data_IF_559272426154
#
_entry.id   IF_559272426154
#
_cell.length_a   1.000
_cell.length_b   1.000
_cell.length_c   1.000
_cell.angle_alpha   90.00
_cell.angle_beta   90.00
_cell.angle_gamma   90.00
#
_symmetry.space_group_name_H-M   'P 1'
#
loop_
_entity.id
_entity.type
_entity.pdbx_description
1 polymer ?
#
# COMPACT_ATOMS: atom_id res chain seq x y z
N UNK A 1 42.21 -13.99 -58.16
CA UNK A 1 41.79 -13.18 -57.20
C UNK A 1 40.40 -12.77 -56.77
N UNK A 2 40.65 -13.15 -55.73
CA UNK A 2 38.72 -13.18 -54.59
C UNK A 2 38.52 -11.84 -54.53
N UNK A 3 36.90 -11.40 -55.06
CA UNK A 3 36.84 -9.87 -54.63
C UNK A 3 36.31 -10.18 -53.26
N UNK A 4 36.52 -9.21 -52.27
CA UNK A 4 35.98 -9.18 -51.13
C UNK A 4 35.37 -8.18 -51.35
N UNK A 5 33.70 -8.33 -50.55
CA UNK A 5 32.74 -7.57 -50.59
C UNK A 5 33.09 -6.65 -49.19
N UNK A 6 33.00 -5.19 -49.06
CA UNK A 6 32.66 -4.53 -48.07
C UNK A 6 31.54 -4.69 -47.55
N UNK A 7 30.89 -5.04 -46.56
CA UNK A 7 29.66 -4.94 -46.18
C UNK A 7 29.56 -4.02 -45.24
N UNK A 8 28.73 -2.64 -45.32
CA UNK A 8 28.53 -1.37 -44.37
C UNK A 8 27.39 -1.96 -43.63
N UNK A 9 27.88 -2.06 -42.55
CA UNK A 9 26.48 -2.20 -41.41
C UNK A 9 26.02 -1.35 -41.08
N UNK A 10 25.18 -0.07 -40.86
CA UNK A 10 24.68 0.72 -40.21
C UNK A 10 23.78 0.96 -39.41
N UNK A 11 24.23 0.45 -38.25
CA UNK A 11 23.53 0.64 -37.21
C UNK A 11 22.93 1.96 -36.66
N UNK A 12 21.64 2.21 -36.92
CA UNK A 12 20.57 3.29 -36.50
C UNK A 12 21.05 2.88 -35.10
N UNK A 13 21.63 2.96 -34.16
CA UNK A 13 21.35 3.53 -32.68
C UNK A 13 20.25 4.83 -32.49
N UNK A 14 18.78 4.19 -32.66
CA UNK A 14 18.15 5.31 -32.31
C UNK A 14 17.88 5.44 -30.98
N UNK A 15 18.86 6.10 -30.53
CA UNK A 15 19.17 6.36 -28.75
C UNK A 15 17.60 7.49 -29.25
N UNK A 16 16.27 6.82 -29.10
CA UNK A 16 15.29 7.65 -28.24
C UNK A 16 15.92 7.94 -26.65
N UNK A 17 16.43 9.01 -26.34
CA UNK A 17 16.41 9.33 -24.95
C UNK A 17 15.66 9.71 -24.67
N UNK A 18 14.67 8.74 -24.04
CA UNK A 18 13.55 8.67 -23.59
C UNK A 18 13.41 9.37 -22.07
N UNK A 19 13.63 10.61 -21.91
CA UNK A 19 13.24 11.38 -20.86
C UNK A 19 12.63 10.78 -19.75
N UNK A 20 13.39 9.41 -18.88
CA UNK A 20 12.18 9.15 -17.50
C UNK A 20 11.51 10.58 -16.81
N UNK A 21 10.46 10.50 -17.03
CA UNK A 21 9.39 11.19 -16.49
C UNK A 21 9.80 11.08 -14.59
N UNK A 22 10.07 12.40 -14.38
CA UNK A 22 10.40 12.71 -12.46
C UNK A 22 9.33 12.81 -12.04
N UNK A 23 8.47 11.73 -11.46
CA UNK A 23 6.80 12.15 -10.89
C UNK A 23 6.99 13.33 -9.82
N UNK A 24 5.55 13.64 -9.90
CA UNK A 24 5.54 14.63 -8.64
C UNK A 24 5.47 14.33 -7.56
N UNK A 25 6.21 14.92 -6.68
CA UNK A 25 6.10 13.86 -5.60
C UNK A 25 4.99 13.39 -4.44
N UNK A 26 4.81 12.51 -4.29
CA UNK A 26 3.02 11.74 -3.98
C UNK A 26 3.41 11.25 -2.39
N UNK A 27 2.64 11.41 -1.12
CA UNK A 27 2.34 9.83 -0.44
C UNK A 27 1.25 9.61 0.05
N UNK A 28 0.73 8.91 0.44
CA UNK A 28 -0.23 8.05 0.49
C UNK A 28 -1.01 7.10 -0.34
N UNK A 29 -0.61 7.13 -1.53
CA UNK A 29 -0.69 6.82 -2.89
C UNK A 29 -1.26 4.83 -2.43
N UNK A 30 -1.65 4.39 -3.10
CA UNK A 30 -1.32 2.80 -2.94
C UNK A 30 -0.76 2.33 -3.92
N UNK A 31 0.14 0.92 -4.08
CA UNK A 31 0.50 0.12 -5.10
C UNK A 31 0.31 -0.91 -5.51
N UNK A 32 0.27 -1.59 -6.66
CA UNK A 32 0.14 -2.77 -6.74
C UNK A 32 0.70 -3.62 -7.78
N UNK A 33 1.39 -4.86 -7.84
CA UNK A 33 2.35 -5.14 -8.62
C UNK A 33 1.36 -6.33 -9.58
N UNK A 34 1.42 -5.69 -10.75
CA UNK A 34 0.90 -6.80 -11.80
C UNK A 34 2.06 -7.31 -13.10
N UNK A 35 2.20 -8.64 -13.01
CA UNK A 35 3.38 -9.38 -13.66
C UNK A 35 4.70 -8.63 -13.03
N UNK A 36 4.93 -7.88 -13.83
CA UNK A 36 6.49 -7.11 -13.91
C UNK A 36 6.23 -5.75 -13.94
N UNK A 37 4.98 -4.94 -13.82
CA UNK A 37 4.70 -3.77 -13.68
C UNK A 37 4.28 -3.19 -12.41
N UNK A 38 4.62 -2.53 -11.86
CA UNK A 38 4.45 -1.70 -10.12
C UNK A 38 3.73 -0.45 -10.52
N UNK A 39 2.19 -0.56 -10.36
CA UNK A 39 1.07 0.68 -10.18
C UNK A 39 1.30 1.29 -8.95
N UNK A 40 1.31 2.27 -9.24
CA UNK A 40 1.07 3.28 -8.02
C UNK A 40 -0.64 3.90 -8.19
N UNK A 41 -1.38 4.46 -7.59
CA UNK A 41 -2.73 5.02 -8.01
C UNK A 41 -2.66 6.31 -7.24
N UNK A 42 -3.03 7.49 -7.35
CA UNK A 42 -2.93 8.37 -6.56
C UNK A 42 -2.00 8.75 -5.48
N UNK A 43 -2.46 9.04 -4.68
CA UNK A 43 -1.38 10.01 -3.90
C UNK A 43 -1.63 11.51 -3.75
N UNK A 44 -1.14 12.52 -2.46
CA UNK A 44 -1.29 13.65 -2.79
C UNK A 44 -0.15 14.07 -2.64
N UNK A 45 0.12 15.41 -3.49
CA UNK A 45 1.37 16.40 -3.52
C UNK A 45 1.80 17.11 -2.51
N UNK A 46 2.63 18.38 -2.43
CA UNK A 46 2.77 19.09 -1.34
C UNK A 46 2.72 20.33 -2.13
N UNK A 47 2.26 20.33 -3.40
CA UNK A 47 2.55 21.59 -4.51
C UNK A 47 1.62 21.86 -5.60
N UNK A 48 1.00 22.81 -5.72
CA UNK A 48 0.59 24.24 -5.21
C UNK A 48 -0.34 24.24 -3.85
N UNK A 49 -0.69 22.54 -3.95
CA UNK A 49 -1.63 22.73 -2.56
C UNK A 49 -1.70 21.13 -2.23
N UNK A 50 -2.07 20.64 -1.26
CA UNK A 50 -2.35 19.09 -1.04
C UNK A 50 -3.30 18.46 -1.53
N UNK A 51 -3.13 18.03 -2.52
CA UNK A 51 -4.14 18.39 -3.78
C UNK A 51 -4.21 15.87 -3.75
N UNK A 52 -5.45 15.39 -4.06
CA UNK A 52 -5.20 14.10 -4.42
C UNK A 52 -5.19 14.30 -5.63
N UNK A 53 -3.91 13.49 -5.97
CA UNK A 53 -3.57 12.84 -7.48
C UNK A 53 -4.62 11.48 -8.18
N UNK A 54 -5.03 11.68 -9.51
CA UNK A 54 -6.05 11.04 -9.78
C UNK A 54 -4.78 10.14 -11.27
N UNK A 55 -3.45 10.79 -11.12
CA UNK A 55 -2.50 10.09 -12.29
C UNK A 55 -2.11 8.32 -11.88
N UNK A 56 -1.90 7.88 -13.01
CA UNK A 56 -1.49 6.55 -12.61
C UNK A 56 -0.34 6.28 -13.14
N UNK A 57 0.68 5.89 -12.05
CA UNK A 57 2.34 5.72 -12.77
C UNK A 57 2.28 4.41 -12.63
N UNK A 58 3.26 3.73 -13.58
CA UNK A 58 3.86 2.15 -13.20
C UNK A 58 5.35 2.93 -13.74
N UNK A 59 5.95 1.07 -12.99
CA UNK A 59 7.46 0.94 -13.41
C UNK A 59 7.89 -0.38 -13.57
N UNK A 60 8.50 -0.77 -15.09
CA UNK A 60 8.55 -1.85 -15.44
C UNK A 60 9.56 -2.78 -14.86
N UNK A 61 9.76 -3.38 -13.99
CA UNK A 61 10.39 -4.19 -13.22
C UNK A 61 10.88 -5.38 -13.77
N UNK A 62 10.37 -5.33 -14.99
CA UNK A 62 11.33 -6.47 -15.63
C UNK A 62 13.00 -6.43 -16.67
N UNK A 63 13.04 -4.93 -16.65
CA UNK A 63 14.04 -4.63 -17.14
C UNK A 63 15.07 -4.50 -15.76
N UNK A 64 16.44 -4.08 -15.72
CA UNK A 64 17.29 -3.40 -15.03
C UNK A 64 17.48 -1.82 -15.42
N UNK A 65 17.39 -1.23 -14.23
CA UNK A 65 16.99 0.23 -14.20
C UNK A 65 18.14 1.10 -13.01
N UNK A 66 18.74 2.58 -13.37
CA UNK A 66 19.35 2.95 -12.37
C UNK A 66 18.04 3.53 -11.06
N UNK A 67 18.40 2.88 -9.94
CA UNK A 67 17.31 3.29 -9.05
C UNK A 67 17.61 4.96 -8.36
N UNK A 68 18.63 5.69 -8.92
CA UNK A 68 18.76 7.24 -8.99
C UNK A 68 18.21 8.05 -9.56
N UNK A 69 17.75 6.92 -10.55
CA UNK A 69 16.59 7.89 -11.68
C UNK A 69 15.90 6.68 -12.54
N UNK A 70 14.82 5.84 -11.71
CA UNK A 70 13.82 5.14 -12.02
C UNK A 70 13.20 5.41 -12.95
N UNK A 71 12.78 4.49 -14.35
CA UNK A 71 12.17 5.18 -15.40
C UNK A 71 10.74 4.93 -15.48
N UNK A 72 9.68 5.93 -14.36
CA UNK A 72 8.56 6.14 -14.20
C UNK A 72 7.86 6.27 -15.92
N UNK A 73 6.48 5.86 -15.97
CA UNK A 73 5.76 5.95 -16.74
C UNK A 73 4.27 6.32 -16.42
N UNK A 74 3.76 7.21 -17.41
CA UNK A 74 2.22 7.74 -17.11
C UNK A 74 1.46 6.84 -18.18
N UNK A 75 0.40 6.19 -17.69
CA UNK A 75 -0.93 5.95 -18.15
C UNK A 75 -1.47 7.26 -18.67
N UNK A 76 -1.86 6.71 -19.54
CA UNK A 76 -2.79 8.05 -20.57
C UNK A 76 -4.32 7.89 -20.17
N UNK A 77 -4.29 7.21 -19.00
CA UNK A 77 -5.86 7.49 -18.58
C UNK A 77 -5.82 7.25 -16.65
N UNK A 78 -6.51 7.83 -15.79
CA UNK A 78 -6.53 8.78 -14.57
C UNK A 78 -7.66 7.87 -14.18
N UNK A 79 -7.73 7.73 -12.82
CA UNK A 79 -8.24 7.56 -11.78
C UNK A 79 -9.69 8.39 -11.89
N UNK A 80 -10.86 8.01 -11.76
CA UNK A 80 -12.10 8.90 -12.12
C UNK A 80 -12.34 10.45 -10.97
N UNK A 81 -11.37 10.13 -10.14
CA UNK A 81 -10.88 11.13 -8.59
C UNK A 81 -9.10 10.92 -8.43
N UNK A 82 -9.67 12.32 -7.85
CA UNK A 82 -8.20 12.38 -6.87
C UNK A 82 -8.16 11.37 -5.62
N UNK A 83 -7.63 10.64 -5.55
CA UNK A 83 -7.56 9.52 -4.35
C UNK A 83 -6.37 9.33 -3.47
N UNK A 84 -6.48 9.53 -1.48
CA UNK A 84 -5.38 9.50 -1.00
C UNK A 84 -5.75 8.49 0.15
N UNK A 85 -4.77 7.74 1.05
CA UNK A 85 -5.04 6.98 1.77
C UNK A 85 -6.29 5.43 1.75
N UNK A 86 -6.27 5.01 0.30
CA UNK A 86 -6.87 4.08 -0.38
C UNK A 86 -6.24 2.93 0.18
N UNK A 87 -6.41 1.84 -0.20
CA UNK A 87 -6.16 0.35 -0.52
C UNK A 87 -6.66 -0.50 -2.22
N UNK A 88 -5.34 -0.55 -2.42
CA UNK A 88 -5.79 -1.32 -4.05
C UNK A 88 -5.03 -2.89 -3.82
N UNK A 89 -5.85 -3.66 -4.57
CA UNK A 89 -5.56 -5.01 -5.04
C UNK A 89 -5.70 -5.29 -6.35
N UNK A 90 -4.87 -6.69 -6.54
CA UNK A 90 -5.17 -7.14 -7.88
C UNK A 90 -5.92 -8.11 -7.77
N UNK A 91 -7.30 -8.49 -8.62
CA UNK A 91 -8.18 -9.55 -8.68
C UNK A 91 -7.36 -10.83 -9.22
N UNK A 92 -7.11 -12.10 -8.00
CA UNK A 92 -6.39 -12.96 -8.68
C UNK A 92 -6.91 -13.76 -9.54
N UNK A 93 -8.40 -13.30 -10.45
CA UNK A 93 -9.38 -14.31 -11.25
C UNK A 93 -9.49 -13.49 -12.38
N UNK A 94 -9.08 -12.25 -12.17
CA UNK A 94 -9.29 -10.80 -13.21
C UNK A 94 -8.29 -10.17 -13.68
N UNK A 95 -7.69 -9.80 -14.60
CA UNK A 95 -6.97 -8.68 -14.88
C UNK A 95 -7.86 -7.22 -14.35
N UNK A 96 -8.04 -7.02 -13.27
CA UNK A 96 -8.93 -6.22 -12.58
C UNK A 96 -7.85 -5.33 -11.36
N UNK A 97 -7.71 -4.40 -11.46
CA UNK A 97 -7.14 -3.78 -10.20
C UNK A 97 -8.27 -3.40 -9.27
N UNK A 98 -8.75 -3.54 -8.17
CA UNK A 98 -9.96 -3.06 -7.49
C UNK A 98 -9.28 -2.02 -6.19
N UNK A 99 -9.49 -0.64 -6.28
CA UNK A 99 -9.29 0.44 -5.87
C UNK A 99 -10.51 0.48 -4.53
N UNK A 100 -9.99 0.68 -3.17
CA UNK A 100 -11.28 0.65 -1.93
C UNK A 100 -10.59 2.00 -1.22
N UNK A 101 -11.67 2.88 -0.79
CA UNK A 101 -11.87 3.29 0.13
C UNK A 101 -10.76 4.81 -0.21
N UNK A 102 -10.47 5.16 1.08
CA UNK A 102 -10.03 6.45 0.62
C UNK A 102 -10.68 7.65 1.05
N UNK A 103 -9.61 9.26 0.96
CA UNK A 103 -10.38 10.10 0.52
C UNK A 103 -10.36 10.56 -0.85
N UNK A 104 -11.76 10.73 -1.46
CA UNK A 104 -12.08 11.22 -3.39
C UNK A 104 -12.39 12.95 -3.18
N UNK A 105 -11.24 13.35 -4.03
CA UNK A 105 -11.90 14.44 -4.60
C UNK A 105 -12.21 14.69 -6.03
N UNK A 106 -13.34 15.10 -6.65
CA UNK A 106 -13.64 15.46 -8.06
C UNK A 106 -12.33 16.46 -8.75
N UNK A 107 -11.90 15.75 -10.18
CA UNK A 107 -11.04 16.42 -10.46
C UNK A 107 -10.89 17.32 -10.72
N UNK A 108 -12.28 18.04 -11.57
CA UNK A 108 -12.60 18.99 -12.14
C UNK A 108 -12.96 20.30 -11.04
N UNK A 109 -13.63 20.21 -10.11
CA UNK A 109 -14.00 20.80 -8.71
C UNK A 109 -13.22 20.75 -7.71
N UNK A 110 -12.52 20.05 -7.76
CA UNK A 110 -11.69 19.74 -6.77
C UNK A 110 -12.47 19.42 -4.69
N UNK A 111 -13.98 19.20 -5.39
CA UNK A 111 -14.88 19.21 -3.92
C UNK A 111 -14.71 17.95 -3.63
N UNK A 112 -14.80 17.94 -2.74
CA UNK A 112 -14.86 15.96 -2.36
C UNK A 112 -16.13 15.82 -2.84
N UNK A 113 -15.96 13.98 -3.44
CA UNK A 113 -16.73 13.64 -4.14
C UNK A 113 -17.01 12.00 -3.21
N UNK A 114 -17.92 12.46 -2.68
CA UNK A 114 -18.23 10.96 -1.69
C UNK A 114 -19.51 9.83 -2.36
N UNK A 115 -19.98 10.65 -2.99
CA UNK A 115 -21.44 10.21 -3.50
C UNK A 115 -21.57 8.76 -4.25
N UNK A 116 -20.46 8.19 -5.26
CA UNK A 116 -20.56 7.63 -6.12
C UNK A 116 -19.95 5.76 -5.65
N UNK A 117 -18.92 5.80 -5.17
CA UNK A 117 -18.67 4.19 -4.47
C UNK A 117 -17.50 4.07 -3.66
N UNK A 118 -17.82 2.99 -2.73
CA UNK A 118 -16.06 2.33 -1.27
C UNK A 118 -15.64 1.69 -2.53
N UNK A 119 -15.64 1.45 -3.75
CA UNK A 119 -14.95 0.67 -4.00
C UNK A 119 -15.26 0.76 -6.19
N UNK A 120 -13.89 1.01 -6.48
CA UNK A 120 -13.55 1.02 -7.96
C UNK A 120 -13.07 -0.23 -8.49
N UNK A 121 -13.27 -0.23 -10.34
CA UNK A 121 -12.63 -1.10 -10.22
C UNK A 121 -11.68 -0.55 -11.73
N UNK A 122 -10.42 -0.79 -11.78
CA UNK A 122 -9.66 -0.78 -13.16
C UNK A 122 -9.66 -2.28 -14.08
N UNK A 123 -10.09 -2.03 -15.04
CA UNK A 123 -9.67 -3.21 -16.17
C UNK A 123 -8.78 -3.29 -17.03
N UNK A 124 -7.82 -3.39 -16.57
CA UNK A 124 -6.21 -3.65 -17.44
C UNK A 124 -6.45 -3.60 -18.70
N UNK A 125 -7.32 -4.76 -19.43
CA UNK A 125 -6.89 -5.24 -20.20
C UNK A 125 -7.77 -4.22 -21.47
N UNK A 126 -9.00 -3.52 -20.94
CA UNK A 126 -9.18 -2.08 -21.43
C UNK A 126 -9.11 -0.85 -21.09
N UNK A 127 -8.31 -0.88 -20.26
CA UNK A 127 -8.05 0.34 -19.56
C UNK A 127 -9.04 1.58 -18.88
N UNK A 128 -10.25 0.46 -18.51
CA UNK A 128 -11.58 1.03 -18.43
C UNK A 128 -11.93 1.38 -16.63
N UNK A 129 -11.98 2.45 -15.97
CA UNK A 129 -12.64 2.76 -14.76
C UNK A 129 -14.05 2.39 -14.68
N UNK A 130 -14.40 1.33 -13.58
CA UNK A 130 -15.90 1.15 -13.56
C UNK A 130 -16.33 0.95 -11.95
N UNK A 131 -17.35 1.36 -12.04
CA UNK A 131 -18.19 1.10 -10.48
C UNK A 131 -19.13 -0.25 -10.52
N UNK A 132 -17.98 -1.29 -9.68
CA UNK A 132 -18.71 -2.65 -10.01
C UNK A 132 -19.92 -2.64 -9.14
N UNK A 133 -21.02 -3.44 -9.87
CA UNK A 133 -22.04 -3.40 -8.72
C UNK A 133 -21.84 -4.69 -7.86
N UNK A 134 -22.07 -4.79 -6.43
CA UNK A 134 -21.58 -5.83 -5.67
C UNK A 134 -22.76 -6.09 -4.66
N UNK A 135 -22.62 -7.30 -4.21
CA UNK A 135 -23.64 -7.48 -3.36
C UNK A 135 -23.07 -7.68 -1.89
N UNK A 136 -24.22 -7.80 -0.98
CA UNK A 136 -24.06 -8.02 0.40
C UNK A 136 -24.12 -6.92 0.93
N UNK A 137 -23.59 -6.39 2.31
CA UNK A 137 -23.56 -4.99 3.02
C UNK A 137 -22.40 -4.38 2.56
N UNK A 138 -22.46 -3.59 1.52
CA UNK A 138 -21.21 -3.35 1.44
C UNK A 138 -20.64 -2.10 2.87
N UNK A 139 -19.02 -1.58 3.03
CA UNK A 139 -19.11 -1.46 4.13
C UNK A 139 -18.87 0.42 3.69
N UNK A 140 -18.95 1.01 5.16
CA UNK A 140 -18.81 2.39 5.53
C UNK A 140 -18.00 2.99 4.40
N UNK A 141 -17.78 4.36 3.48
CA UNK A 141 -16.77 4.88 3.44
C UNK A 141 -15.27 5.02 4.68
N UNK A 142 -14.01 4.75 3.84
CA UNK A 142 -13.36 4.80 4.98
C UNK A 142 -11.45 4.96 4.32
N UNK A 143 -10.88 5.57 5.16
CA UNK A 143 -9.28 5.94 4.79
C UNK A 143 -8.89 5.17 6.03
N UNK A 144 -6.96 5.40 5.60
CA UNK A 144 -6.07 5.31 5.76
C UNK A 144 -5.97 3.43 6.92
N UNK A 145 -6.22 2.95 5.70
CA UNK A 145 -6.52 1.03 6.01
C UNK A 145 -5.56 0.70 5.04
N UNK A 146 -5.29 -0.84 5.37
CA UNK A 146 -4.33 -1.23 4.62
C UNK A 146 -4.91 -2.89 4.70
N UNK A 147 -5.45 -3.14 3.31
CA UNK A 147 -5.75 -4.20 3.24
C UNK A 147 -5.46 -5.66 2.59
N UNK A 148 -5.52 -6.37 2.33
CA UNK A 148 -5.17 -8.15 2.06
C UNK A 148 -5.51 -8.74 1.27
N UNK A 149 -5.16 -9.51 0.27
CA UNK A 149 -6.09 -10.36 -0.64
C UNK A 149 -4.96 -11.64 -0.76
N UNK A 150 -6.54 -12.36 -0.40
CA UNK A 150 -6.02 -14.27 -0.39
C UNK A 150 -5.90 -14.48 -1.58
N UNK A 151 -4.78 -14.72 -2.55
CA UNK A 151 -5.33 -15.02 -3.75
C UNK A 151 -5.49 -16.45 -3.92
N UNK A 152 -5.51 -17.67 -3.45
CA UNK A 152 -5.91 -18.60 -3.51
C UNK A 152 -7.36 -18.85 -3.75
N UNK A 153 -8.28 -17.92 -2.48
CA UNK A 153 -9.89 -18.03 -2.65
C UNK A 153 -10.39 -16.73 -3.10
N UNK A 154 -9.58 -16.15 -3.50
CA UNK A 154 -10.12 -14.53 -4.21
C UNK A 154 -10.61 -13.29 -3.06
N UNK A 155 -10.60 -13.92 -1.83
CA UNK A 155 -10.90 -12.98 -0.81
C UNK A 155 -10.04 -12.24 -0.18
N UNK A 156 -10.49 -10.23 -0.28
CA UNK A 156 -9.87 -9.45 0.34
C UNK A 156 -10.35 -9.12 1.39
N UNK A 157 -9.23 -8.55 2.61
CA UNK A 157 -9.65 -8.51 3.70
C UNK A 157 -9.31 -6.88 4.26
N UNK A 158 -10.33 -6.65 5.07
CA UNK A 158 -9.84 -5.20 5.75
C UNK A 158 -10.69 -4.83 6.65
N UNK A 159 -9.23 -4.35 7.85
CA UNK A 159 -9.77 -3.98 9.17
C UNK A 159 -10.24 -2.66 9.20
N UNK A 160 -10.79 -2.33 10.01
CA UNK A 160 -11.06 -0.74 10.66
C UNK A 160 -11.20 -0.13 10.01
N UNK A 161 -10.28 1.41 10.27
CA UNK A 161 -9.80 2.42 9.41
C UNK A 161 -10.97 3.50 10.27
N UNK A 162 -10.80 4.99 9.06
CA UNK A 162 -11.31 6.06 9.97
C UNK A 162 -12.54 6.68 9.21
N UNK A 163 -13.63 6.94 9.88
CA UNK A 163 -14.29 7.78 8.79
C UNK A 163 -14.49 9.22 9.20
N UNK A 164 -14.36 10.50 8.49
CA UNK A 164 -14.17 11.64 8.73
C UNK A 164 -14.92 12.66 7.32
N UNK A 165 -14.42 13.92 7.67
CA UNK A 165 -15.00 14.79 6.37
C UNK A 165 -14.42 14.42 5.39
N UNK A 166 -13.05 14.31 5.51
CA UNK A 166 -12.57 13.52 3.81
C UNK A 166 -13.13 12.68 3.35
N UNK A 167 -13.81 11.46 4.19
CA UNK A 167 -14.91 10.17 3.40
C UNK A 167 -16.46 11.10 3.89
N UNK A 168 -16.67 12.02 3.47
CA UNK A 168 -18.16 12.21 3.67
C UNK A 168 -18.67 12.53 4.77
N UNK A 169 -18.41 12.28 5.81
CA UNK A 169 -19.05 12.46 7.24
C UNK A 169 -19.03 13.41 8.17
N UNK A 170 -20.37 13.91 8.54
CA UNK A 170 -20.24 15.29 9.61
C UNK A 170 -19.42 15.07 10.74
N UNK A 171 -18.94 13.80 11.49
CA UNK A 171 -18.39 13.37 12.98
C UNK A 171 -17.79 12.65 11.95
N UNK A 172 -16.35 12.44 12.92
CA UNK A 172 -15.36 11.54 12.67
C UNK A 172 -15.33 10.64 14.00
N UNK A 173 -15.27 9.48 13.52
CA UNK A 173 -15.16 8.02 13.99
C UNK A 173 -14.14 7.05 13.42
N UNK A 174 -13.72 6.24 14.32
CA UNK A 174 -13.13 4.92 14.18
C UNK A 174 -13.83 3.79 14.12
N UNK A 175 -13.63 2.55 12.76
CA UNK A 175 -14.36 1.63 12.24
C UNK A 175 -13.58 0.49 13.27
N UNK A 176 -14.62 -0.68 13.96
CA UNK A 176 -13.76 -1.80 14.54
C UNK A 176 -14.47 -3.22 13.78
N UNK A 177 -15.20 -3.15 12.37
CA UNK A 177 -15.55 -4.16 11.64
C UNK A 177 -14.51 -4.18 11.11
N UNK A 178 -14.26 -5.88 10.70
CA UNK A 178 -13.59 -6.79 9.29
C UNK A 178 -14.61 -6.59 8.28
N UNK A 179 -14.32 -6.25 6.91
CA UNK A 179 -14.96 -6.54 5.65
C UNK A 179 -14.27 -7.30 5.23
N UNK A 180 -15.01 -8.16 5.00
CA UNK A 180 -14.80 -9.23 3.52
C UNK A 180 -15.09 -9.03 2.54
N UNK A 181 -14.28 -9.08 1.14
CA UNK A 181 -15.02 -8.78 -0.25
C UNK A 181 -14.31 -9.87 -1.05
N UNK A 182 -15.24 -10.81 -1.76
CA UNK A 182 -15.40 -11.82 -2.12
C UNK A 182 -15.13 -11.58 -3.99
N UNK A 183 -13.97 -11.63 -4.26
CA UNK A 183 -13.83 -10.86 -5.63
C UNK A 183 -14.26 -12.11 -6.88
N UNK A 184 -14.68 -13.26 -6.73
CA UNK A 184 -15.61 -14.50 -7.31
C UNK A 184 -17.18 -13.49 -7.73
N UNK A 185 -17.46 -13.64 -6.22
CA UNK A 185 -19.14 -13.09 -6.50
C UNK A 185 -19.72 -12.38 -5.94
N UNK A 186 -19.03 -10.66 -5.80
CA UNK A 186 -18.57 -9.53 -6.27
C UNK A 186 -19.54 -9.08 -4.45
N UNK A 187 -18.98 -9.75 -3.51
CA UNK A 187 -20.01 -9.52 -2.29
C UNK A 187 -19.33 -9.44 -0.93
N UNK A 188 -19.68 -8.41 -0.51
CA UNK A 188 -19.27 -7.85 0.63
C UNK A 188 -19.96 -8.71 1.97
N UNK A 189 -19.46 -9.27 2.78
CA UNK A 189 -19.31 -9.71 4.17
C UNK A 189 -19.18 -9.30 5.36
N UNK A 190 -19.11 -9.50 6.41
CA UNK A 190 -18.65 -9.22 7.71
C UNK A 190 -17.88 -10.36 8.45
N UNK A 191 -16.33 -9.72 9.06
CA UNK A 191 -15.93 -10.76 9.77
C UNK A 191 -16.21 -10.69 11.22
N UNK A 192 -15.85 -11.87 12.19
CA UNK A 192 -16.17 -11.62 13.77
C UNK A 192 -15.65 -10.24 14.32
N UNK A 193 -16.72 -9.67 15.16
CA UNK A 193 -15.43 -8.43 16.12
C UNK A 193 -14.94 -8.73 17.85
N UNK A 194 -15.54 -10.02 17.78
CA UNK A 194 -14.74 -10.76 19.03
C UNK A 194 -13.65 -10.70 19.02
N UNK A 195 -12.85 -11.16 20.64
CA UNK A 195 -11.45 -10.55 20.79
C UNK A 195 -10.47 -9.82 19.15
N UNK A 196 -11.09 -8.89 18.36
CA UNK A 196 -10.86 -7.93 17.17
C UNK A 196 -10.01 -6.98 18.41
N UNK A 197 -8.92 -6.10 18.11
CA UNK A 197 -8.59 -5.58 18.85
C UNK A 197 -9.05 -4.01 18.42
N UNK A 198 -8.66 -3.54 19.25
CA UNK A 198 -9.27 -1.74 19.19
C UNK A 198 -9.32 -1.10 17.76
N UNK A 199 -9.64 -0.53 17.62
CA UNK A 199 -9.96 0.72 15.92
C UNK A 199 -8.22 1.43 15.80
N UNK A 200 -8.18 1.07 14.49
CA UNK A 200 -6.61 1.25 14.46
C UNK A 200 -6.17 1.89 12.46
N UNK A 201 -5.55 3.47 12.45
CA UNK A 201 -5.31 3.74 11.23
C UNK A 201 -3.64 3.40 11.40
N UNK A 202 -3.14 3.79 9.69
CA UNK A 202 -2.19 3.75 9.27
C UNK A 202 -1.18 2.63 9.66
N UNK A 203 -1.93 1.15 9.96
CA UNK A 203 -1.04 0.18 10.57
C UNK A 203 -0.84 -0.80 9.20
N UNK A 204 0.02 -1.72 9.05
CA UNK A 204 0.01 -2.74 8.14
C UNK A 204 -0.44 -4.04 8.39
N UNK A 205 -1.00 -4.56 7.01
CA UNK A 205 -1.92 -5.59 7.41
C UNK A 205 -1.01 -6.98 5.89
N UNK A 206 -0.21 -8.29 6.88
CA UNK A 206 0.22 -9.08 6.12
C UNK A 206 -0.19 -9.97 6.07
N UNK A 207 -1.02 -10.85 5.01
CA UNK A 207 -1.36 -12.47 5.09
C UNK A 207 0.14 -13.25 4.57
N UNK A 208 -0.07 -14.09 5.57
CA UNK A 208 0.92 -15.15 5.46
C UNK A 208 0.48 -16.52 4.65
N UNK A 209 1.33 -17.08 4.19
CA UNK A 209 1.03 -18.50 3.91
C UNK A 209 0.21 -19.42 4.42
N UNK A 210 -0.14 -19.64 5.67
CA UNK A 210 -0.87 -20.00 6.51
C UNK A 210 -2.00 -20.24 7.09
N UNK A 211 -2.83 -19.13 6.22
CA UNK A 211 -3.98 -18.10 6.11
C UNK A 211 -4.32 -17.20 7.78
N UNK A 212 -3.17 -16.42 8.30
CA UNK A 212 -2.84 -15.70 9.54
C UNK A 212 -2.64 -14.57 8.84
N UNK A 213 -3.66 -12.96 9.33
CA UNK A 213 -3.19 -11.71 8.93
C UNK A 213 -2.49 -11.50 9.54
N UNK A 214 -1.35 -11.06 10.15
CA UNK A 214 -0.38 -10.40 11.06
C UNK A 214 -0.84 -8.47 10.89
N UNK A 215 -1.72 -7.85 11.34
CA UNK A 215 -1.37 -6.49 11.99
C UNK A 215 -0.68 -6.19 12.59
N UNK A 216 0.21 -5.24 12.15
CA UNK A 216 1.28 -4.19 12.94
C UNK A 216 1.47 -2.86 12.71
N UNK A 217 1.22 -2.19 13.88
CA UNK A 217 1.52 -0.47 14.50
C UNK A 217 0.01 -0.04 13.95
N UNK A 218 0.09 1.11 13.94
CA UNK A 218 -0.91 1.82 13.90
C UNK A 218 -1.20 2.74 14.83
N UNK A 219 -2.47 3.84 14.92
CA UNK A 219 -2.89 4.62 16.07
C UNK A 219 -4.19 4.70 16.26
N UNK A 220 -4.61 4.60 17.53
CA UNK A 220 -5.92 4.86 17.96
C UNK A 220 -6.67 5.99 17.92
N UNK A 221 -6.68 6.71 16.35
CA UNK A 221 -7.14 7.94 16.30
C UNK A 221 -8.06 8.73 17.27
N UNK A 222 -9.05 8.15 17.97
CA UNK A 222 -9.30 9.19 19.13
C UNK A 222 -8.82 9.44 20.12
N UNK A 223 -7.37 8.91 20.11
CA UNK A 223 -6.54 8.96 21.46
C UNK A 223 -5.47 9.38 21.69
N UNK A 224 -4.88 9.34 19.96
CA UNK A 224 -3.54 9.93 19.37
C UNK A 224 -2.60 8.57 19.60
N UNK A 225 -2.69 7.72 20.27
CA UNK A 225 -2.01 6.53 21.15
C UNK A 225 -1.18 5.43 20.44
N UNK A 226 -0.14 5.59 19.94
CA UNK A 226 0.33 4.16 19.05
C UNK A 226 0.15 2.84 19.99
N UNK A 227 -0.05 1.77 18.88
CA UNK A 227 -0.37 0.70 19.40
C UNK A 227 1.05 0.24 19.61
N UNK A 228 1.39 -0.83 20.61
CA UNK A 228 2.63 -1.60 20.82
C UNK A 228 2.53 -2.44 19.55
N UNK A 229 3.57 -2.17 19.12
CA UNK A 229 4.19 -2.94 17.85
C UNK A 229 4.23 -4.42 18.23
N UNK A 230 5.01 -4.73 19.17
CA UNK A 230 5.22 -5.92 19.76
C UNK A 230 4.46 -6.63 20.77
N UNK A 231 3.29 -6.45 20.58
CA UNK A 231 1.57 -7.02 20.60
C UNK A 231 0.62 -7.27 19.58
N UNK A 232 0.77 -8.17 18.44
CA UNK A 232 0.51 -8.05 17.24
C UNK A 232 -0.85 -8.20 17.39
N UNK A 233 -1.77 -7.85 17.06
CA UNK A 233 -3.06 -8.39 16.36
C UNK A 233 -2.77 -9.43 15.27
N UNK A 234 -4.10 -10.57 15.25
CA UNK A 234 -3.86 -11.53 14.32
C UNK A 234 -5.04 -11.98 13.89
N UNK A 235 -5.31 -12.11 12.95
CA UNK A 235 -6.98 -12.61 12.42
C UNK A 235 -6.66 -14.29 11.74
N UNK A 236 -7.12 -15.31 11.88
CA UNK A 236 -7.36 -16.58 11.47
C UNK A 236 -8.32 -16.50 10.44
N UNK A 237 -8.14 -16.57 8.93
CA UNK A 237 -8.59 -17.02 7.77
C UNK A 237 -9.63 -18.07 7.27
N UNK A 238 -8.83 -18.95 7.91
CA UNK A 238 -9.74 -20.20 8.22
C UNK A 238 -10.86 -20.42 8.94
N UNK A 239 -10.34 -20.07 10.02
CA UNK A 239 -11.34 -20.50 11.19
C UNK A 239 -12.62 -18.82 11.93
N UNK A 240 -12.06 -17.70 11.18
CA UNK A 240 -12.61 -16.61 11.38
C UNK A 240 -12.25 -16.27 12.68
N UNK A 241 -11.35 -16.25 13.54
CA UNK A 241 -10.75 -15.62 14.48
C UNK A 241 -9.95 -14.58 15.28
N UNK A 242 -10.03 -13.69 15.71
CA UNK A 242 -9.02 -12.65 16.33
C UNK A 242 -8.45 -13.26 17.24
N UNK A 243 -7.08 -13.15 17.54
CA UNK A 243 -6.07 -13.65 18.41
C UNK A 243 -5.11 -12.64 18.99
N UNK A 244 -4.28 -12.69 19.63
CA UNK A 244 -2.82 -11.65 20.26
C UNK A 244 -1.66 -12.50 20.50
N UNK A 245 -0.49 -12.19 20.04
CA UNK A 245 0.51 -12.79 20.31
C UNK A 245 1.55 -11.26 20.55
N UNK A 246 1.86 -11.31 21.98
CA UNK A 246 3.89 -11.09 22.22
C UNK A 246 4.55 -11.65 21.78
N UNK A 247 5.57 -10.35 20.74
CA UNK A 247 6.31 -10.90 19.83
C UNK A 247 7.49 -11.01 20.91
N UNK A 248 8.58 -11.78 20.63
CA UNK A 248 10.13 -12.21 21.29
C UNK A 248 10.88 -11.24 20.60
N UNK A 249 12.33 -11.37 21.23
CA UNK A 249 13.27 -10.07 20.31
C UNK A 249 13.74 -9.26 20.77
N UNK A 250 14.03 -7.94 20.19
CA UNK A 250 14.49 -6.77 20.15
C UNK A 250 12.98 -5.98 19.98
N UNK A 251 12.95 -5.01 20.83
CA UNK A 251 11.84 -4.53 21.34
C UNK A 251 11.96 -3.20 20.24
N UNK A 252 10.79 -2.99 20.00
CA UNK A 252 10.86 -2.31 18.91
C UNK A 252 9.95 -0.73 19.64
N UNK A 253 10.09 0.06 18.95
CA UNK A 253 9.36 1.55 18.99
C UNK A 253 8.36 1.53 18.26
N UNK A 254 7.00 1.88 18.65
CA UNK A 254 5.52 1.88 17.99
C UNK A 254 5.50 2.98 16.93
N UNK A 255 4.90 2.43 16.01
CA UNK A 255 5.13 3.26 14.25
C UNK A 255 3.76 3.19 14.05
N UNK A 256 3.38 4.48 13.21
CA UNK A 256 2.32 4.08 12.11
C UNK A 256 2.45 5.40 11.09
N UNK A 257 2.17 4.54 9.63
CA UNK A 257 2.21 5.27 8.31
C UNK A 257 3.80 4.50 7.83
N UNK A 258 4.40 3.28 8.28
CA UNK A 258 5.22 2.54 7.97
C UNK A 258 4.18 1.32 7.04
N UNK A 259 5.21 0.95 5.54
CA UNK A 259 4.93 -0.11 4.89
C UNK A 259 5.60 -1.22 5.28
N UNK A 260 4.88 -2.59 4.65
CA UNK A 260 5.48 -4.02 5.28
C UNK A 260 5.13 -5.07 3.85
N UNK A 261 5.89 -5.75 3.92
CA UNK A 261 6.10 -6.48 3.06
C UNK A 261 6.41 -8.41 3.15
N UNK A 262 5.49 -9.05 3.14
CA UNK A 262 6.06 -10.69 3.27
C UNK A 262 7.30 -11.02 2.27
N UNK A 263 7.87 -11.74 2.66
CA UNK A 263 8.93 -12.41 2.08
C UNK A 263 9.09 -13.89 1.48
N UNK A 264 8.82 -14.27 0.00
CA UNK A 264 9.16 -15.83 -0.34
C UNK A 264 9.53 -16.68 1.23
N UNK A 265 9.81 -16.64 2.03
CA UNK A 265 10.47 -17.19 3.36
C UNK A 265 10.07 -16.99 4.60
N UNK A 266 8.46 -16.45 4.33
CA UNK A 266 7.99 -16.07 5.41
C UNK A 266 8.46 -15.32 6.77
N UNK A 267 9.22 -14.05 6.53
CA UNK A 267 8.76 -12.92 6.73
C UNK A 267 8.35 -11.78 6.77
N UNK A 268 8.32 -10.94 7.78
CA UNK A 268 7.58 -9.36 7.57
C UNK A 268 8.54 -8.80 7.70
N UNK A 269 8.97 -8.09 6.40
CA UNK A 269 9.81 -6.42 6.81
C UNK A 269 9.29 -6.03 7.05
N UNK A 270 9.33 -4.80 7.78
CA UNK A 270 8.64 -3.42 7.99
C UNK A 270 9.44 -2.04 7.73
N UNK A 271 9.45 -1.04 7.05
CA UNK A 271 10.37 0.08 6.56
C UNK A 271 9.44 1.11 7.00
N UNK A 272 10.22 2.05 7.56
CA UNK A 272 9.87 3.56 7.77
C UNK A 272 8.77 4.01 9.03
N UNK A 273 7.64 4.77 8.59
CA UNK A 273 7.19 5.48 9.57
C UNK A 273 7.17 6.73 10.39
N UNK A 274 6.32 6.74 11.44
CA UNK A 274 6.36 7.69 12.45
C UNK A 274 5.91 7.76 13.50
N UNK A 275 6.18 8.09 14.57
CA UNK A 275 5.84 8.21 15.82
C UNK A 275 5.31 9.82 16.80
N UNK A 276 4.28 10.19 17.05
CA UNK A 276 4.42 11.50 17.60
C UNK A 276 5.05 12.88 16.35
N UNK A 277 4.71 12.15 15.46
CA UNK A 277 5.27 13.09 13.96
C UNK A 277 6.86 13.17 14.11
N UNK A 278 7.31 12.51 14.11
CA UNK A 278 9.01 11.92 14.55
C UNK A 278 9.31 11.02 13.46
N UNK A 279 10.33 10.49 12.97
CA UNK A 279 10.78 9.45 12.75
C UNK A 279 10.89 8.41 13.40
N UNK A 280 10.79 7.46 13.39
CA UNK A 280 11.39 6.41 13.92
C UNK A 280 12.84 6.08 13.73
N UNK A 281 13.39 5.78 14.67
CA UNK A 281 15.31 5.46 14.57
C UNK A 281 15.30 4.14 13.91
N UNK A 282 14.90 2.96 14.01
CA UNK A 282 14.96 1.60 13.72
C UNK A 282 13.87 1.50 12.80
N UNK A 283 14.48 2.37 11.15
CA UNK A 283 13.26 2.28 10.14
C UNK A 283 13.18 0.83 9.48
N UNK A 284 14.15 -0.09 9.77
CA UNK A 284 13.70 -1.57 9.11
C UNK A 284 14.05 -2.31 10.27
N UNK A 285 12.94 -3.46 10.11
CA UNK A 285 13.04 -4.64 10.97
C UNK A 285 12.17 -5.64 10.66
N UNK A 286 12.50 -6.73 10.82
CA UNK A 286 12.25 -8.06 9.91
C UNK A 286 11.59 -9.00 11.36
N UNK A 287 10.32 -9.45 11.26
CA UNK A 287 9.52 -10.07 12.45
C UNK A 287 9.86 -11.73 11.33
N UNK A 288 10.47 -12.69 12.05
CA UNK A 288 10.38 -14.18 11.52
C UNK A 288 9.21 -14.38 12.39
N UNK A 289 8.42 -14.88 11.16
CA UNK A 289 6.84 -15.84 11.29
C UNK A 289 7.22 -17.01 11.08
N UNK A 290 8.34 -17.75 11.53
CA UNK A 290 8.32 -19.43 11.68
C UNK A 290 8.82 -19.83 12.64
N UNK A 291 9.27 -18.54 13.93
CA UNK A 291 9.04 -19.14 15.46
C UNK A 291 7.81 -18.65 16.08
N UNK A 292 7.55 -19.46 17.06
CA UNK A 292 6.06 -19.17 18.24
C UNK A 292 6.77 -18.98 19.59
N UNK A 293 6.79 -17.63 20.32
CA UNK A 293 6.11 -16.61 19.49
C UNK A 293 7.25 -15.91 18.61
N UNK A 294 6.37 -15.14 17.49
CA UNK A 294 6.90 -14.57 16.33
C UNK A 294 8.11 -14.07 16.70
N UNK A 295 9.52 -13.20 16.05
CA UNK A 295 10.68 -12.91 16.83
C UNK A 295 10.77 -11.55 15.98
N UNK A 296 11.01 -10.48 16.48
CA UNK A 296 11.37 -9.22 16.09
C UNK A 296 13.40 -9.25 15.43
N UNK A 297 13.89 -8.91 14.96
CA UNK A 297 15.36 -8.64 14.87
C UNK A 297 15.42 -7.66 14.09
N UNK A 298 16.67 -6.50 13.54
CA UNK A 298 17.02 -5.88 13.50
C UNK A 298 18.03 -5.76 12.39
N UNK A 299 17.83 -5.78 10.93
CA UNK A 299 19.56 -6.24 10.07
C UNK A 299 20.35 -5.09 10.41
N UNK A 300 21.33 -5.52 10.80
CA UNK A 300 23.02 -4.86 10.26
C UNK A 300 22.96 -4.23 8.75
N UNK A 301 22.54 -2.72 8.48
CA UNK A 301 22.77 -2.20 7.43
C UNK A 301 24.29 -1.00 7.69
N UNK A 302 24.93 -1.20 6.36
CA UNK A 302 25.86 -0.52 6.02
C UNK A 302 25.44 0.95 6.13
N UNK A 303 26.27 2.12 6.73
CA UNK A 303 25.80 3.32 6.18
C UNK A 303 26.21 4.13 4.66
N UNK A 304 25.31 4.76 3.56
CA UNK A 304 24.20 5.60 4.93
C UNK A 304 23.20 4.27 4.29
N UNK A 305 22.22 5.12 5.70
CA UNK A 305 21.07 4.51 5.84
C UNK A 305 20.33 5.40 5.02
N UNK A 306 19.27 4.80 4.71
CA UNK A 306 17.90 6.16 4.01
C UNK A 306 17.64 6.81 4.89
N UNK A 307 16.97 7.77 4.21
CA UNK A 307 15.81 8.92 5.44
C UNK A 307 14.57 7.88 5.58
N UNK A 308 14.28 7.91 7.31
CA UNK A 308 12.97 7.64 7.02
C UNK A 308 11.95 8.48 6.57
N UNK A 309 11.14 7.63 5.82
CA UNK A 309 10.02 8.10 5.12
C UNK A 309 8.69 7.82 5.87
N UNK A 310 7.37 8.10 5.61
CA UNK A 310 6.20 7.46 6.11
C UNK A 310 5.09 7.87 5.25
N UNK A 311 4.03 7.22 5.07
CA UNK A 311 2.59 7.23 4.40
C UNK A 311 3.19 7.29 2.65
N UNK A 312 4.57 5.88 2.48
CA UNK A 312 4.93 5.61 1.20
C UNK A 312 4.59 3.97 0.95
N UNK A 313 4.42 3.93 0.36
CA UNK A 313 4.15 2.19 -0.37
C UNK A 313 5.12 1.30 -0.60
N UNK A 314 5.33 0.17 0.13
CA UNK A 314 6.09 -0.93 -0.45
C UNK A 314 5.60 -2.08 -1.05
N UNK A 315 6.22 -2.42 -2.27
CA UNK A 315 5.69 -3.86 -2.56
C UNK A 315 6.99 -5.14 -2.93
N UNK A 316 6.83 -6.14 -2.70
CA UNK A 316 8.39 -7.10 -3.13
C UNK A 316 7.61 -7.51 -4.36
N UNK A 317 9.48 -7.46 -4.86
CA UNK A 317 9.72 -8.01 -6.46
C UNK A 317 10.82 -8.70 -6.28
N UNK A 318 10.56 -9.61 -6.56
CA UNK A 318 11.62 -10.75 -6.37
C UNK A 318 11.99 -11.05 -4.78
N UNK A 319 13.24 -10.71 -4.54
CA UNK A 319 13.72 -10.87 -2.95
C UNK A 319 13.99 -9.18 -2.84
N UNK A 320 13.51 -8.35 -3.54
CA UNK A 320 14.03 -6.49 -3.61
C UNK A 320 12.31 -5.78 -2.77
N UNK A 321 12.82 -4.80 -1.46
CA UNK A 321 11.64 -4.08 -0.75
C UNK A 321 11.40 -3.12 -1.85
N UNK A 322 10.45 -2.75 -2.95
CA UNK A 322 10.90 -1.95 -3.18
C UNK A 322 9.98 -0.50 -2.81
N UNK A 323 10.93 0.28 -1.65
CA UNK A 323 10.14 1.30 -1.33
C UNK A 323 9.58 2.92 -2.29
N UNK A 324 8.53 3.18 -2.05
CA UNK A 324 7.94 4.23 -3.28
C UNK A 324 7.43 5.72 -2.55
N UNK A 325 7.78 6.61 -2.70
CA UNK A 325 7.26 7.47 -2.32
C UNK A 325 7.56 8.00 -0.70
N UNK A 326 6.82 8.81 -0.57
CA UNK A 326 6.31 9.24 0.76
C UNK A 326 6.70 10.41 0.83
N UNK A 327 6.27 10.90 2.64
CA UNK A 327 6.66 12.02 2.89
C UNK A 327 7.66 11.70 3.88
N UNK A 328 9.14 12.67 3.96
CA UNK A 328 10.20 12.67 4.90
C UNK A 328 10.13 13.80 5.71
N UNK A 329 10.67 13.19 7.22
CA UNK A 329 9.94 14.32 8.83
C UNK A 329 11.96 14.84 8.78
N UNK A 330 11.97 15.78 8.43
CA UNK A 330 12.93 16.92 8.81
C UNK A 330 13.06 16.70 10.03
N UNK A 331 13.83 16.67 10.79
CA UNK A 331 14.53 16.72 12.51
C UNK A 331 14.57 18.27 12.63
N UNK A 332 14.61 19.26 11.58
CA UNK A 332 14.62 20.36 11.25
C UNK A 332 13.59 21.43 11.89
N UNK A 333 12.22 21.23 11.88
CA UNK A 333 11.16 21.64 12.01
C UNK A 333 10.50 22.04 13.30
N UNK A 334 11.40 21.58 14.64
CA UNK A 334 11.38 22.17 15.68
C UNK A 334 12.99 23.12 16.35
N UNK A 335 12.95 24.23 15.93
CA UNK A 335 13.73 25.29 17.05
C UNK A 335 12.42 26.29 17.07
#
# INVERSE_FOLDING_TARGET
>A
MIKIQVLFLLIILSIEICYSLIPIERNAQSSVLVDKKLFFLGGTSSKPAAFPLDQILYLDVSKPFNTAVPPFEVLNISIPFGSTFATAFLSPQKDVIYLFGGSMRDVNTNAYNYNKSVLYSFNLENNEWTIPTTNGIAPEHRRTINGVINNENGKFYVFSGHIDYFTGANNSRALNDMNIFDTISLTWSKGPIENAPLPRVGYTATLLSNGIIVYIGGIEYNKSQSFDINQLALYDTKVDLWSSMKVRGVILENRYYHSAVLTSDERIIIFGGCRNDRPVLNQLAVLNTKVVPYEWSIPTSAPPLPLTTHSHSATLVGNYMFINFGKLINLYSVF
#
